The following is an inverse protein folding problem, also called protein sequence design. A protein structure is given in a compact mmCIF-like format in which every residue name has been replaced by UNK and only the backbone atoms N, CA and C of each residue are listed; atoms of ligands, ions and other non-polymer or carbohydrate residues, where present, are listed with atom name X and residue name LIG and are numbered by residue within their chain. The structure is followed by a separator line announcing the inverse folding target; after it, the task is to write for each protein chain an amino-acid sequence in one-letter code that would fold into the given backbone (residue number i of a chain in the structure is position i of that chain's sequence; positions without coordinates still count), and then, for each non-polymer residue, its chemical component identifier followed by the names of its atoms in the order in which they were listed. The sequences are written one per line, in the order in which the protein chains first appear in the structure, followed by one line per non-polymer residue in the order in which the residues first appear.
data_IF_681912328047
#
_entry.id   IF_681912328047
#
_cell.length_a   1.000
_cell.length_b   1.000
_cell.length_c   1.000
_cell.angle_alpha   90.00
_cell.angle_beta   90.00
_cell.angle_gamma   90.00
#
_symmetry.space_group_name_H-M   'P 1'
#
loop_
_entity.id
_entity.type
_entity.pdbx_description
1 polymer ?
#
# COMPACT_ATOMS: atom_id res chain seq x y z
N UNK A 1 5.53 0.42 12.94
CA UNK A 1 6.87 0.58 13.75
C UNK A 1 8.31 0.40 12.89
N UNK A 2 8.67 1.71 13.58
CA UNK A 2 10.02 1.78 12.51
C UNK A 2 10.71 1.09 13.08
N UNK A 3 11.43 -0.12 12.64
CA UNK A 3 12.72 -1.03 13.15
C UNK A 3 13.60 -0.41 13.23
N UNK A 4 14.31 0.88 13.93
CA UNK A 4 15.45 1.55 14.21
C UNK A 4 16.77 -0.22 14.57
N UNK A 5 16.98 -0.80 14.31
CA UNK A 5 18.52 -1.60 14.55
C UNK A 5 19.52 -1.41 13.26
N UNK A 6 20.42 -0.91 14.09
CA UNK A 6 21.33 -0.28 13.28
C UNK A 6 22.19 -1.91 11.53
N UNK A 7 22.60 -0.97 10.77
CA UNK A 7 22.81 -1.66 9.77
C UNK A 7 24.33 -2.73 10.64
N UNK A 8 24.77 -3.77 10.48
CA UNK A 8 25.25 -4.56 11.26
C UNK A 8 25.83 -4.83 9.64
N UNK A 9 27.38 -4.45 9.54
CA UNK A 9 28.37 -4.51 8.28
C UNK A 9 28.78 -5.95 8.02
N UNK A 10 27.79 -5.91 6.54
CA UNK A 10 28.44 -7.57 6.02
C UNK A 10 30.13 -7.41 5.79
N UNK A 11 30.91 -8.09 6.06
CA UNK A 11 32.04 -8.59 5.90
C UNK A 11 32.01 -9.70 5.16
N UNK A 12 32.88 -9.49 3.93
CA UNK A 12 32.72 -10.26 3.21
C UNK A 12 33.96 -10.51 2.50
N UNK A 13 34.94 -11.81 2.52
CA UNK A 13 36.07 -12.03 1.95
C UNK A 13 36.36 -13.33 1.09
N UNK A 14 36.40 -12.66 -0.27
CA UNK A 14 36.76 -13.58 -1.30
C UNK A 14 38.01 -13.74 -1.75
N UNK A 15 37.78 -15.42 -2.13
CA UNK A 15 39.14 -15.71 -2.49
C UNK A 15 39.19 -16.15 -4.00
N UNK A 16 40.56 -16.03 -5.09
CA UNK A 16 40.39 -16.31 -6.58
C UNK A 16 41.75 -17.61 -6.51
N UNK A 17 41.13 -18.64 -6.97
CA UNK A 17 42.38 -18.84 -7.63
C UNK A 17 42.99 -18.41 -8.83
N UNK A 18 44.25 -19.71 -9.09
CA UNK A 18 45.27 -18.47 -10.30
C UNK A 18 44.65 -19.13 -11.57
N UNK A 19 43.62 -19.85 -11.73
CA UNK A 19 42.73 -20.47 -13.01
C UNK A 19 41.43 -19.60 -12.51
N UNK A 20 40.98 -18.34 -13.29
CA UNK A 20 39.85 -17.69 -12.94
C UNK A 20 38.46 -18.03 -13.74
N UNK A 21 38.58 -19.34 -13.47
CA UNK A 21 37.10 -19.99 -13.57
C UNK A 21 35.86 -20.20 -12.36
N UNK A 22 37.06 -20.35 -11.45
CA UNK A 22 35.62 -20.68 -10.25
C UNK A 22 35.55 -19.33 -8.78
N UNK A 23 34.93 -18.53 -8.48
CA UNK A 23 34.75 -17.54 -8.31
C UNK A 23 33.88 -18.31 -6.54
N UNK A 24 34.62 -18.17 -4.97
CA UNK A 24 33.68 -18.81 -4.15
C UNK A 24 33.35 -17.68 -2.89
N UNK A 25 32.56 -17.69 -2.50
CA UNK A 25 32.30 -16.10 -1.58
C UNK A 25 31.40 -16.53 -0.49
N UNK A 26 32.56 -16.38 1.00
CA UNK A 26 32.41 -17.18 1.90
C UNK A 26 31.65 -15.60 2.55
N UNK A 27 30.83 -15.70 3.25
CA UNK A 27 29.66 -14.73 4.23
C UNK A 27 29.88 -15.30 5.44
N UNK A 28 29.87 -14.43 6.46
CA UNK A 28 29.48 -14.41 7.96
C UNK A 28 27.72 -15.06 8.42
N UNK A 29 27.23 -14.67 9.44
CA UNK A 29 25.90 -14.53 9.35
C UNK A 29 25.12 -13.44 8.56
N UNK A 30 24.25 -13.97 7.68
CA UNK A 30 23.33 -13.33 7.20
C UNK A 30 22.02 -12.75 8.10
N UNK A 31 21.71 -11.85 8.37
CA UNK A 31 20.38 -11.25 9.06
C UNK A 31 19.70 -10.59 7.74
N UNK A 32 18.46 -11.37 7.56
CA UNK A 32 17.43 -10.53 6.81
C UNK A 32 16.00 -10.88 8.02
N UNK A 33 15.71 -9.26 8.02
CA UNK A 33 14.51 -8.97 8.51
C UNK A 33 13.20 -8.94 7.48
N UNK A 34 12.66 -10.20 6.97
CA UNK A 34 11.64 -10.10 6.03
C UNK A 34 10.17 -9.64 6.47
N UNK A 35 9.51 -8.48 5.82
CA UNK A 35 8.28 -7.76 6.56
C UNK A 35 7.76 -8.72 5.42
N UNK A 36 6.04 -8.91 6.02
CA UNK A 36 5.39 -9.79 5.32
C UNK A 36 4.59 -10.02 3.99
N UNK A 37 4.67 -8.10 3.52
CA UNK A 37 4.96 -8.06 1.68
C UNK A 37 6.30 -9.02 1.10
N UNK A 38 7.53 -8.36 1.60
CA UNK A 38 8.42 -8.75 1.10
C UNK A 38 8.93 -10.62 1.46
N UNK A 39 7.94 -11.23 2.06
CA UNK A 39 8.12 -12.78 2.35
C UNK A 39 6.89 -13.34 1.21
N UNK A 40 6.07 -12.36 1.31
CA UNK A 40 4.79 -12.71 0.07
C UNK A 40 5.25 -12.86 -1.29
N UNK A 41 6.07 -11.60 -1.81
CA UNK A 41 7.30 -11.64 -2.91
C UNK A 41 7.93 -12.49 -3.35
N UNK A 42 8.84 -13.17 -2.21
CA UNK A 42 10.01 -14.20 -2.34
C UNK A 42 9.18 -15.27 -2.66
N UNK A 43 8.19 -15.60 -1.29
CA UNK A 43 7.49 -16.70 -1.89
C UNK A 43 6.51 -17.29 -3.28
N UNK A 44 5.79 -16.24 -3.89
CA UNK A 44 5.43 -16.17 -5.10
C UNK A 44 6.55 -15.91 -6.17
N UNK A 45 7.47 -15.37 -5.77
CA UNK A 45 8.50 -15.59 -6.76
C UNK A 45 9.48 -17.23 -6.81
N UNK A 46 9.44 -17.34 -5.94
CA UNK A 46 9.77 -18.74 -5.90
C UNK A 46 8.95 -20.44 -6.20
N UNK A 47 7.32 -19.97 -6.50
CA UNK A 47 6.45 -20.33 -6.60
C UNK A 47 6.12 -20.51 -8.17
N UNK A 48 6.52 -19.53 -8.62
CA UNK A 48 6.70 -18.70 -10.28
C UNK A 48 8.16 -19.69 -10.92
N UNK A 49 8.92 -19.97 -9.95
CA UNK A 49 10.42 -20.26 -10.90
C UNK A 49 10.10 -21.71 -11.33
N UNK A 50 9.78 -21.62 -12.41
CA UNK A 50 10.35 -22.86 -12.90
C UNK A 50 8.86 -23.32 -13.93
N UNK A 51 7.79 -22.87 -13.51
CA UNK A 51 6.58 -23.22 -14.32
C UNK A 51 5.92 -22.71 -14.90
N UNK A 52 4.72 -22.50 -15.91
CA UNK A 52 4.20 -21.22 -16.12
C UNK A 52 2.99 -21.19 -15.13
N UNK A 53 2.75 -20.00 -13.95
CA UNK A 53 2.48 -19.61 -13.61
C UNK A 53 0.48 -19.80 -13.18
N UNK A 54 0.19 -21.13 -13.00
CA UNK A 54 -1.31 -21.11 -13.13
C UNK A 54 -2.19 -20.61 -12.38
N UNK A 55 -2.05 -19.91 -11.52
CA UNK A 55 -2.37 -18.64 -10.37
C UNK A 55 -1.57 -17.82 -10.42
N UNK A 56 -1.99 -16.62 -11.13
CA UNK A 56 -1.70 -14.90 -10.22
C UNK A 56 -0.83 -14.76 -9.39
N UNK A 57 0.69 -15.37 -9.96
CA UNK A 57 1.27 -15.72 -8.80
C UNK A 57 1.97 -14.30 -9.11
N UNK A 58 1.95 -12.91 -8.78
CA UNK A 58 2.51 -11.76 -8.68
C UNK A 58 1.38 -10.71 -7.89
N UNK A 59 0.95 -11.11 -6.81
CA UNK A 59 0.30 -9.70 -5.85
C UNK A 59 1.12 -8.52 -5.64
N UNK A 60 1.34 -7.84 -6.58
CA UNK A 60 1.86 -6.50 -6.84
C UNK A 60 1.93 -5.78 -5.54
N UNK A 61 2.73 -5.45 -4.54
CA UNK A 61 2.62 -5.05 -3.62
C UNK A 61 1.95 -3.58 -3.83
N UNK A 62 1.11 -3.07 -2.99
CA UNK A 62 0.32 -1.73 -2.54
C UNK A 62 0.95 -0.95 -1.82
N UNK A 63 1.10 0.28 -1.92
CA UNK A 63 1.60 1.25 -1.01
C UNK A 63 -0.02 2.19 -0.85
N UNK A 64 -0.42 1.81 0.58
CA UNK A 64 -1.82 2.12 0.46
C UNK A 64 -1.23 3.66 1.37
N UNK A 65 -2.22 5.00 1.07
CA UNK A 65 -1.07 5.94 1.30
C UNK A 65 -2.67 6.32 2.14
N UNK A 66 -2.84 7.52 3.19
CA UNK A 66 -3.83 8.13 3.69
C UNK A 66 -4.00 9.54 3.48
N UNK A 67 -3.97 10.38 2.15
CA UNK A 67 -3.77 11.43 2.33
C UNK A 67 -4.89 12.62 2.50
N UNK A 68 -5.94 11.97 3.81
CA UNK A 68 -6.75 12.63 3.90
C UNK A 68 -6.19 13.24 5.55
N UNK A 69 -7.20 14.34 6.05
CA UNK A 69 -7.27 14.73 7.72
C UNK A 69 -7.93 14.05 8.46
N UNK A 70 -8.26 12.84 8.25
CA UNK A 70 -8.85 12.01 8.97
C UNK A 70 -8.18 10.58 9.58
N UNK A 71 -8.11 9.85 10.02
CA UNK A 71 -7.91 8.56 10.22
C UNK A 71 -8.82 7.71 9.66
N UNK A 72 -8.42 6.74 8.89
CA UNK A 72 -8.82 5.67 7.86
C UNK A 72 -8.89 4.35 7.95
N UNK A 73 -9.41 3.30 8.45
CA UNK A 73 -9.17 2.32 7.89
C UNK A 73 -9.35 1.27 6.85
N UNK A 74 -8.45 0.05 6.60
CA UNK A 74 -9.34 -0.32 5.05
C UNK A 74 -8.66 -2.02 5.62
N UNK A 75 -9.33 -3.34 4.39
CA UNK A 75 -9.72 -4.16 4.47
C UNK A 75 -9.62 -5.18 3.12
N UNK A 76 -9.28 -6.44 3.14
CA UNK A 76 -9.25 -7.04 2.16
C UNK A 76 -10.93 -7.21 1.85
N UNK A 77 -12.09 -7.30 0.78
CA UNK A 77 -13.24 -7.35 1.03
C UNK A 77 -13.15 -8.76 1.35
N UNK A 78 -14.23 -9.12 2.33
CA UNK A 78 -14.78 -10.64 2.87
C UNK A 78 -13.99 -11.29 4.09
N UNK A 79 -12.53 -10.22 4.01
CA UNK A 79 -11.59 -10.41 5.52
C UNK A 79 -11.67 -9.83 6.45
N UNK A 80 -11.38 -10.28 7.92
CA UNK A 80 -11.11 -9.92 8.70
C UNK A 80 -10.38 -8.72 8.99
N UNK A 81 -9.55 -8.49 8.35
CA UNK A 81 -8.57 -7.71 8.14
C UNK A 81 -8.42 -6.08 8.59
N UNK A 82 -8.02 -5.82 9.48
CA UNK A 82 -8.09 -4.52 9.72
C UNK A 82 -6.77 -3.36 10.34
N UNK A 83 -6.89 -2.56 9.03
CA UNK A 83 -5.58 -1.92 8.85
C UNK A 83 -5.82 -0.61 8.85
N UNK A 84 -4.92 -0.19 10.20
CA UNK A 84 -5.27 1.40 10.53
C UNK A 84 -4.67 2.46 9.99
N UNK A 85 -4.69 3.49 9.20
CA UNK A 85 -3.98 4.53 8.83
C UNK A 85 -4.24 5.60 9.62
N UNK A 86 -3.29 6.22 10.29
CA UNK A 86 -3.37 7.81 10.48
C UNK A 86 -3.46 8.75 9.76
N UNK A 87 -3.58 10.12 9.31
CA UNK A 87 -3.33 11.44 8.62
C UNK A 87 -2.34 10.97 8.52
N UNK A 88 -2.16 11.53 6.82
CA UNK A 88 -0.97 11.28 6.34
C UNK A 88 0.33 9.94 6.54
N UNK A 89 -0.12 8.67 6.71
CA UNK A 89 0.78 8.21 6.79
C UNK A 89 0.58 6.91 5.73
N UNK A 90 1.21 6.07 5.23
CA UNK A 90 1.26 5.30 4.29
C UNK A 90 1.63 3.68 5.09
N UNK A 91 1.01 2.85 4.01
CA UNK A 91 1.10 1.06 4.63
C UNK A 91 1.73 0.31 3.63
N UNK A 92 2.65 -0.42 3.19
CA UNK A 92 2.86 -1.61 2.69
C UNK A 92 2.42 -2.52 2.41
N UNK A 93 1.23 -2.41 1.80
CA UNK A 93 0.03 -3.62 1.39
C UNK A 93 0.10 -5.04 0.53
N UNK A 94 0.00 -6.28 0.98
CA UNK A 94 -0.02 -7.39 0.06
C UNK A 94 -1.70 -7.96 0.57
N UNK A 95 -2.33 -8.45 -0.76
CA UNK A 95 -3.46 -9.35 -0.57
C UNK A 95 -3.46 -10.56 0.45
N UNK A 96 -3.93 -10.26 1.17
CA UNK A 96 -4.31 -11.74 2.50
C UNK A 96 -4.27 -13.12 1.90
N UNK A 97 -5.38 -13.32 1.20
CA UNK A 97 -5.39 -14.31 0.14
C UNK A 97 -5.84 -13.65 -1.14
N UNK A 98 -5.79 -14.99 -1.94
CA UNK A 98 -6.58 -15.07 -3.67
C UNK A 98 -7.74 -15.81 -3.13
N UNK A 99 -7.99 -16.26 -2.27
CA UNK A 99 -9.70 -17.11 -2.02
C UNK A 99 -10.64 -16.47 -2.13
N UNK A 100 -10.44 -14.94 -1.32
CA UNK A 100 -11.22 -13.66 -1.45
C UNK A 100 -11.33 -12.86 -2.59
N UNK A 101 -12.41 -11.97 -2.81
CA UNK A 101 -11.99 -10.61 -3.69
C UNK A 101 -10.71 -9.76 -3.57
N UNK A 102 -10.40 -9.55 -4.49
CA UNK A 102 -8.89 -8.66 -4.33
C UNK A 102 -9.44 -6.97 -5.23
N UNK A 103 -10.28 -7.05 -3.75
CA UNK A 103 -11.10 -6.01 -3.17
C UNK A 103 -10.73 -5.12 -2.14
N UNK A 104 -10.46 -3.51 -1.68
CA UNK A 104 -10.25 -3.05 -0.82
C UNK A 104 -11.73 -2.44 -0.63
N UNK A 105 -12.19 -2.74 1.12
CA UNK A 105 -13.09 -1.75 1.41
C UNK A 105 -12.29 -1.06 2.87
N UNK A 106 -13.09 0.23 2.98
CA UNK A 106 -12.61 1.49 3.31
C UNK A 106 -13.59 1.80 4.38
N UNK A 107 -13.50 2.21 5.42
CA UNK A 107 -13.98 3.01 6.69
C UNK A 107 -12.81 4.10 7.20
N UNK A 108 -13.88 4.95 8.35
CA UNK A 108 -13.26 5.72 9.25
C UNK A 108 -12.56 5.20 10.28
N UNK A 109 -12.13 5.36 10.87
CA UNK A 109 -11.53 5.39 12.26
C UNK A 109 -12.03 5.71 13.06
N UNK A 110 -13.31 5.76 13.53
CA UNK A 110 -13.73 6.16 14.51
C UNK A 110 -14.44 5.08 15.97
N UNK A 111 -14.42 5.20 17.08
CA UNK A 111 -14.55 4.31 18.07
C UNK A 111 -16.26 3.84 18.10
N UNK A 112 -17.24 4.35 17.17
CA UNK A 112 -18.51 3.95 17.46
C UNK A 112 -18.88 2.87 16.43
N UNK A 113 -18.09 4.02 14.75
CA UNK A 113 -18.29 3.55 13.85
C UNK A 113 -17.63 1.67 13.27
N UNK A 114 -18.22 1.05 13.17
CA UNK A 114 -17.97 -0.31 11.91
C UNK A 114 -18.64 -0.63 11.13
N UNK A 115 -18.89 0.83 9.80
CA UNK A 115 -19.47 0.60 8.80
C UNK A 115 -17.79 0.47 8.04
N UNK A 116 -18.36 0.04 6.32
CA UNK A 116 -17.43 -0.61 5.51
C UNK A 116 -18.10 0.21 3.93
N UNK A 117 -17.06 0.57 3.73
CA UNK A 117 -17.85 0.99 2.05
C UNK A 117 -17.80 0.03 1.05
N UNK A 118 -18.64 -0.32 0.03
CA UNK A 118 -18.08 -1.44 -1.16
C UNK A 118 -16.48 -1.42 -1.39
N UNK A 119 -16.54 -2.72 -1.72
CA UNK A 119 -15.24 -3.01 -1.73
C UNK A 119 -15.03 -2.68 -3.69
N UNK A 120 -13.61 -2.15 -3.70
CA UNK A 120 -13.13 -1.09 -4.62
C UNK A 120 -11.72 -1.79 -5.28
N UNK A 121 -12.19 -2.49 -6.51
CA UNK A 121 -11.00 -3.59 -7.98
C UNK A 121 -10.26 -2.30 -7.65
N UNK A 122 -8.84 -2.25 -7.17
CA UNK A 122 -7.87 -1.07 -7.21
C UNK A 122 -7.69 -2.09 -9.32
N UNK A 123 -7.57 -0.50 -9.84
CA UNK A 123 -7.27 -0.81 -11.66
C UNK A 123 -6.25 0.69 -11.44
N UNK A 124 -5.11 0.73 -11.97
CA UNK A 124 -3.89 1.79 -12.14
C UNK A 124 -4.39 2.77 -12.98
N UNK A 125 -4.67 3.80 -13.03
CA UNK A 125 -4.64 5.09 -13.91
C UNK A 125 -6.33 5.56 -13.58
N UNK A 126 -6.54 4.73 -12.54
CA UNK A 126 -8.01 5.07 -12.39
C UNK A 126 -8.45 6.14 -11.34
N UNK A 127 -8.82 6.87 -11.21
CA UNK A 127 -9.96 7.28 -10.18
C UNK A 127 -11.46 7.11 -9.35
N UNK A 128 -11.72 6.78 -8.67
CA UNK A 128 -12.75 5.91 -7.99
C UNK A 128 -13.44 6.73 -6.91
N UNK A 129 -14.57 7.22 -6.61
CA UNK A 129 -15.15 8.34 -5.45
C UNK A 129 -16.05 6.67 -4.85
N UNK A 130 -15.17 6.92 -3.61
CA UNK A 130 -15.83 5.48 -2.45
C UNK A 130 -16.99 6.26 -1.65
N UNK A 131 -18.14 6.10 -1.30
CA UNK A 131 -18.93 6.40 -0.58
C UNK A 131 -19.12 5.72 0.71
N UNK A 132 -19.09 6.69 1.65
CA UNK A 132 -19.51 5.73 3.41
C UNK A 132 -20.59 6.45 3.95
N UNK A 133 -20.49 5.60 4.89
CA UNK A 133 -21.69 6.36 6.09
C UNK A 133 -21.11 6.06 7.30
N UNK A 134 -21.17 7.41 8.46
CA UNK A 134 -20.11 6.77 9.34
C UNK A 134 -20.99 7.82 10.04
N UNK A 135 -21.78 7.50 11.10
CA UNK A 135 -22.62 7.93 12.31
C UNK A 135 -23.67 9.00 12.05
N UNK A 136 -24.29 8.75 10.92
CA UNK A 136 -25.13 9.41 10.26
C UNK A 136 -25.11 10.26 8.97
N UNK A 137 -23.22 10.65 9.16
CA UNK A 137 -23.10 11.47 8.09
C UNK A 137 -22.42 11.02 6.95
N UNK A 138 -22.96 11.29 5.60
CA UNK A 138 -22.29 10.70 4.15
C UNK A 138 -20.96 11.98 4.70
N UNK A 139 -19.32 10.28 3.91
CA UNK A 139 -18.66 10.60 3.35
C UNK A 139 -18.05 10.61 2.19
N UNK A 140 -17.38 10.77 1.26
CA UNK A 140 -16.56 10.59 -0.19
C UNK A 140 -15.58 10.54 0.09
N UNK A 141 -14.43 9.49 0.04
CA UNK A 141 -13.35 9.53 -0.44
C UNK A 141 -12.76 9.19 -1.60
N UNK A 142 -11.61 9.76 -2.69
CA UNK A 142 -11.13 9.83 -3.52
C UNK A 142 -10.26 8.95 -3.80
N UNK A 143 -9.77 7.55 -3.89
CA UNK A 143 -9.21 6.58 -4.03
C UNK A 143 -8.60 6.65 -5.67
N UNK A 144 -7.67 7.49 -5.51
CA UNK A 144 -6.59 6.76 -7.00
C UNK A 144 -5.96 6.08 -6.82
N UNK A 145 -5.12 5.36 -7.78
CA UNK A 145 -4.43 4.32 -7.96
C UNK A 145 -3.19 4.53 -9.12
N UNK A 146 -2.13 4.87 -8.63
CA UNK A 146 -1.01 5.07 -9.64
C UNK A 146 0.08 3.84 -9.66
N UNK A 147 0.93 3.63 -10.91
CA UNK A 147 1.86 3.04 -10.59
C UNK A 147 3.50 3.91 -9.86
N UNK A 148 3.46 3.40 -9.11
CA UNK A 148 4.77 4.00 -8.53
C UNK A 148 6.39 2.98 -9.15
N UNK A 149 6.55 2.19 -9.04
CA UNK A 149 7.44 1.19 -10.38
C UNK A 149 6.99 0.31 -10.80
N UNK A 150 7.55 -0.19 -11.68
CA UNK A 150 7.67 -1.36 -12.66
C UNK A 150 6.73 -2.32 -11.60
N UNK A 151 7.07 -2.48 -10.31
CA UNK A 151 6.91 -3.72 -9.24
C UNK A 151 5.38 -3.61 -8.02
N UNK A 152 5.53 -2.10 -7.90
CA UNK A 152 4.55 -1.43 -6.73
C UNK A 152 3.69 -1.00 -7.36
N UNK A 153 2.42 -0.56 -6.74
CA UNK A 153 1.52 0.39 -6.94
C UNK A 153 1.18 0.97 -5.98
N UNK A 154 0.72 2.18 -6.44
CA UNK A 154 0.33 3.54 -4.89
C UNK A 154 -1.07 3.65 -5.08
N UNK A 155 -1.76 3.51 -3.77
CA UNK A 155 -3.09 3.71 -3.60
C UNK A 155 -3.24 4.81 -2.73
N UNK A 156 -3.49 6.19 -3.28
CA UNK A 156 -3.86 7.52 -2.74
C UNK A 156 -5.28 7.90 -2.13
N UNK A 157 -5.51 7.39 -0.87
CA UNK A 157 -7.05 7.90 -0.52
C UNK A 157 -7.09 9.66 -0.03
N UNK A 158 -7.57 10.05 -0.90
CA UNK A 158 -7.78 11.46 -0.55
C UNK A 158 -9.13 11.96 0.20
N UNK A 159 -9.73 13.10 0.60
CA UNK A 159 -10.73 13.49 0.98
C UNK A 159 -11.18 13.97 0.14
N UNK A 160 -12.40 14.46 0.35
CA UNK A 160 -13.70 14.82 -0.95
C UNK A 160 -13.27 16.04 -1.26
N UNK A 161 -12.30 16.88 -1.15
CA UNK A 161 -11.49 18.03 -2.14
C UNK A 161 -10.53 17.81 -2.30
N UNK A 162 -9.13 17.65 -2.95
CA UNK A 162 -7.94 18.11 -3.70
C UNK A 162 -8.10 19.53 -4.92
N UNK A 163 -7.16 20.18 -4.28
CA UNK A 163 -6.90 21.51 -5.11
C UNK A 163 -5.16 20.88 -5.50
N UNK A 164 -4.62 21.35 -6.90
CA UNK A 164 -3.51 21.39 -7.27
C UNK A 164 -3.26 23.29 -7.91
N UNK A 165 -3.13 23.72 -7.61
CA UNK A 165 -2.19 25.45 -7.84
C UNK A 165 -1.21 24.87 -9.13
N UNK A 166 -1.24 25.61 -10.28
CA UNK A 166 -0.45 25.32 -11.31
C UNK A 166 0.11 27.04 -11.47
N UNK A 167 -0.47 27.69 -10.85
CA UNK A 167 0.06 29.07 -11.22
C UNK A 167 1.44 29.67 -10.32
N UNK A 168 2.19 30.33 -11.13
CA UNK A 168 3.49 30.89 -10.84
C UNK A 168 2.98 31.88 -9.65
N UNK A 169 1.88 31.65 -9.06
CA UNK A 169 1.28 33.22 -8.34
C UNK A 169 0.84 32.15 -7.07
N UNK A 170 0.65 32.53 -5.81
CA UNK A 170 -0.23 32.31 -4.58
C UNK A 170 -1.72 32.26 -5.15
N UNK A 171 -2.62 31.58 -4.74
CA UNK A 171 -4.33 31.70 -4.44
C UNK A 171 -4.70 31.44 -3.37
N UNK A 172 -5.55 32.45 -3.34
CA UNK A 172 -6.32 32.41 -2.13
C UNK A 172 -7.57 32.17 -2.59
N UNK A 173 -7.85 30.93 -1.58
CA UNK A 173 -9.41 30.05 -1.75
C UNK A 173 -9.94 30.64 -0.07
N UNK A 174 -11.32 31.15 -0.53
CA UNK A 174 -12.18 30.80 0.57
C UNK A 174 -13.51 29.81 0.12
N UNK A 175 -13.77 28.84 0.78
CA UNK A 175 -14.70 28.05 1.05
C UNK A 175 -16.25 28.62 1.75
N UNK A 176 -17.06 29.23 1.33
CA UNK A 176 -18.27 30.05 1.79
C UNK A 176 -19.41 28.78 1.77
N UNK A 177 -19.79 28.41 3.07
CA UNK A 177 -21.12 27.29 3.04
C UNK A 177 -22.35 27.84 1.97
N UNK A 178 -23.37 27.43 1.80
CA UNK A 178 -24.58 27.92 0.62
C UNK A 178 -25.26 28.22 1.93
N UNK A 179 -25.58 29.86 1.98
CA UNK A 179 -26.21 30.48 2.39
C UNK A 179 -27.65 30.22 1.99
N UNK A 180 -28.59 28.79 2.59
CA UNK A 180 -29.48 28.41 2.20
C UNK A 180 -31.05 29.58 2.77
N UNK A 181 -31.25 30.71 1.90
CA UNK A 181 -32.61 31.37 1.76
C UNK A 181 -33.46 30.40 1.26
#
# INVERSE_FOLDING_TARGET
YQSCVPPVPLVTTGYTTSDCQQWSLVTGHVHARLGPALSHTLASSLASWGSQPTHYAVLTPYVVCNNTCLPIRFRQSGSDEYIALQCFQCHLYSWRTTKRPLELEFGLLEPEDNEWSKGLVLQAGTNTVVKLMTAGRQYALIVSVKRLSSTVNQVVVNGQLALHNSLAVPLEIRIVPDSGD
#
